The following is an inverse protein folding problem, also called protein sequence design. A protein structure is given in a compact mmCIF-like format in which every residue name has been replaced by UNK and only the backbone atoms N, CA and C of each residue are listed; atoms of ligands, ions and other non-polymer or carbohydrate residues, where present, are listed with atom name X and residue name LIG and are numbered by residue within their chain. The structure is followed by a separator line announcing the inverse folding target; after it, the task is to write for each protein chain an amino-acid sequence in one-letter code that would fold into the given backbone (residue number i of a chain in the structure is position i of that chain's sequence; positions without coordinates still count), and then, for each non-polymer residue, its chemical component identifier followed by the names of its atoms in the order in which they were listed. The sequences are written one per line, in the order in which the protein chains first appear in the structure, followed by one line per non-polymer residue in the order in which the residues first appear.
data_IF_106168677124
#
_entry.id   IF_106168677124
#
_cell.length_a   1.000
_cell.length_b   1.000
_cell.length_c   1.000
_cell.angle_alpha   90.00
_cell.angle_beta   90.00
_cell.angle_gamma   90.00
#
_symmetry.space_group_name_H-M   'P 1'
#
loop_
_entity.id
_entity.type
_entity.pdbx_description
1 polymer ?
#
# COMPACT_ATOMS: atom_id res chain seq x y z
N UNK A 1 20.50 29.16 -2.72
CA UNK A 1 20.96 28.68 -3.97
C UNK A 1 21.72 27.22 -3.46
N UNK A 2 21.15 25.65 -3.58
CA UNK A 2 22.09 24.51 -3.76
C UNK A 2 21.70 23.75 -4.60
N UNK A 3 22.84 24.35 -5.60
CA UNK A 3 22.00 23.78 -7.21
C UNK A 3 22.87 22.41 -7.01
N UNK A 4 22.37 21.52 -7.72
CA UNK A 4 23.33 19.89 -7.94
C UNK A 4 23.34 19.65 -6.88
N UNK A 5 22.88 18.20 -7.04
CA UNK A 5 23.47 16.66 -6.34
C UNK A 5 21.89 16.03 -6.56
N UNK A 6 21.84 15.96 -8.13
CA UNK A 6 20.29 14.67 -8.07
C UNK A 6 21.44 13.26 -7.81
N UNK A 7 21.55 13.37 -7.14
CA UNK A 7 22.22 11.59 -6.40
C UNK A 7 21.46 10.10 -6.36
N UNK A 8 21.51 10.18 -7.72
CA UNK A 8 20.97 8.75 -8.02
C UNK A 8 19.31 8.49 -7.24
N UNK A 9 18.74 9.61 -6.98
CA UNK A 9 17.50 9.56 -7.15
C UNK A 9 16.42 8.85 -8.23
N UNK A 10 15.76 7.94 -8.15
CA UNK A 10 14.91 7.54 -9.38
C UNK A 10 13.62 8.08 -9.37
N UNK A 11 13.43 8.59 -10.68
CA UNK A 11 11.77 9.50 -10.55
C UNK A 11 11.05 8.63 -11.04
N UNK A 12 11.31 7.17 -11.55
CA UNK A 12 10.01 6.28 -11.82
C UNK A 12 9.46 5.82 -10.48
N UNK A 13 10.64 5.56 -9.53
CA UNK A 13 9.89 5.49 -7.99
C UNK A 13 9.16 6.30 -7.59
N UNK A 14 9.31 7.50 -8.01
CA UNK A 14 8.77 9.09 -6.93
C UNK A 14 7.58 8.93 -8.15
N UNK A 15 7.28 8.72 -9.02
CA UNK A 15 6.10 8.45 -9.78
C UNK A 15 5.05 7.02 -9.10
N UNK A 16 5.58 6.24 -8.97
CA UNK A 16 5.11 4.82 -8.96
C UNK A 16 4.40 4.88 -6.88
N UNK A 17 5.32 5.72 -6.85
CA UNK A 17 4.78 6.08 -4.94
C UNK A 17 3.53 7.19 -5.14
N UNK A 18 3.02 7.76 -5.94
CA UNK A 18 2.02 8.78 -6.22
C UNK A 18 0.81 7.89 -6.76
N UNK A 19 1.41 7.24 -7.58
CA UNK A 19 0.08 6.06 -8.23
C UNK A 19 -0.01 5.18 -6.91
N UNK A 20 0.78 4.67 -6.55
CA UNK A 20 0.59 3.80 -5.24
C UNK A 20 -0.47 4.57 -3.99
N UNK A 21 0.13 5.49 -3.69
CA UNK A 21 -0.49 6.59 -2.95
C UNK A 21 -2.32 6.80 -3.28
N UNK A 22 -2.63 7.77 -4.31
CA UNK A 22 -3.82 7.52 -5.09
C UNK A 22 -4.43 6.49 -5.16
N UNK A 23 -3.69 5.23 -5.67
CA UNK A 23 -5.00 4.06 -5.36
C UNK A 23 -4.86 3.27 -4.24
N UNK A 24 -4.38 3.56 -2.94
CA UNK A 24 -4.75 3.16 -2.27
C UNK A 24 -6.18 4.43 -1.53
N UNK A 25 -5.79 5.80 -1.73
CA UNK A 25 -7.45 6.74 -1.39
C UNK A 25 -8.28 6.14 -2.63
N UNK A 26 -8.01 5.82 -3.87
CA UNK A 26 -9.25 4.96 -4.31
C UNK A 26 -9.74 3.48 -4.03
N UNK A 27 -8.69 3.04 -3.59
CA UNK A 27 -9.16 1.72 -2.77
C UNK A 27 -10.45 2.08 -1.36
N UNK A 28 -9.79 2.88 -0.86
CA UNK A 28 -10.70 3.42 0.27
C UNK A 28 -12.33 3.87 0.49
N UNK A 29 -11.90 5.55 -0.65
CA UNK A 29 -12.92 5.93 -1.35
C UNK A 29 -13.85 4.81 -2.39
N UNK A 30 -13.79 4.31 -3.17
CA UNK A 30 -14.44 3.04 -3.43
C UNK A 30 -15.14 1.96 -2.41
N UNK A 31 -14.28 1.85 -1.68
CA UNK A 31 -15.28 0.94 -0.32
C UNK A 31 -16.35 1.60 0.18
N UNK A 32 -16.28 2.43 0.30
CA UNK A 32 -17.55 3.52 1.33
C UNK A 32 -18.39 3.61 0.21
N UNK A 33 -18.05 3.20 -1.09
CA UNK A 33 -19.19 3.74 -2.12
C UNK A 33 -20.15 1.78 -2.13
N UNK A 34 -19.07 1.28 -2.24
CA UNK A 34 -19.81 -0.42 -1.87
C UNK A 34 -20.29 -0.31 -1.34
N UNK A 35 -20.18 -0.39 0.14
CA UNK A 35 -20.93 -0.57 1.31
C UNK A 35 -22.18 0.41 1.40
N UNK A 36 -22.00 1.28 1.12
CA UNK A 36 -23.95 2.07 0.62
C UNK A 36 -24.46 1.60 -0.48
N UNK A 37 -23.95 0.60 -1.60
CA UNK A 37 -24.45 0.63 -2.46
C UNK A 37 -25.19 -0.88 -2.50
N UNK A 38 -26.64 -1.50 -2.51
CA UNK A 38 -27.15 -2.63 -2.48
C UNK A 38 -26.42 -3.55 -3.64
N UNK A 39 -26.17 -4.50 -2.77
CA UNK A 39 -25.69 -5.62 -3.71
C UNK A 39 -25.89 -6.39 -4.61
N UNK A 40 -25.60 -6.40 -5.95
CA UNK A 40 -25.57 -6.65 -7.13
C UNK A 40 -26.18 -5.18 -7.74
N UNK A 41 -26.29 -4.57 -7.66
CA UNK A 41 -26.74 -3.07 -8.50
C UNK A 41 -25.88 -2.77 -9.18
N UNK A 42 -25.87 -1.50 -10.40
CA UNK A 42 -25.77 -1.10 -10.89
C UNK A 42 -23.80 -0.26 -10.28
N UNK A 43 -24.44 0.33 -9.21
CA UNK A 43 -23.50 1.24 -8.47
C UNK A 43 -22.80 0.76 -7.63
N UNK A 44 -22.86 -0.33 -7.07
CA UNK A 44 -22.12 -1.69 -6.59
C UNK A 44 -21.15 -2.11 -6.95
N UNK A 45 -21.68 -2.96 -8.58
CA UNK A 45 -20.70 -3.16 -9.58
C UNK A 45 -19.71 -2.24 -9.91
N UNK A 46 -20.04 -0.92 -10.40
CA UNK A 46 -19.35 0.20 -10.96
C UNK A 46 -18.13 0.44 -9.50
N UNK A 47 -18.44 0.57 -8.29
CA UNK A 47 -17.79 0.65 -7.54
C UNK A 47 -16.79 -0.37 -6.91
N UNK A 48 -16.96 -1.82 -6.97
CA UNK A 48 -16.55 -2.83 -6.86
C UNK A 48 -15.00 -2.98 -7.67
N UNK A 49 -15.85 -2.70 -9.70
CA UNK A 49 -14.92 -2.56 -10.21
C UNK A 49 -13.77 -1.41 -10.03
N UNK A 50 -13.72 -0.30 -9.59
CA UNK A 50 -12.95 0.85 -9.25
C UNK A 50 -12.27 0.24 -7.92
N UNK A 51 -12.46 -0.48 -7.44
CA UNK A 51 -11.47 -0.68 -6.02
C UNK A 51 -10.67 -2.27 -6.56
N UNK A 52 -11.09 -3.20 -7.53
CA UNK A 52 -10.74 -3.84 -8.05
C UNK A 52 -8.75 -3.43 -9.05
N UNK A 53 -9.24 -2.29 -9.61
CA UNK A 53 -8.40 -1.47 -10.11
C UNK A 53 -7.20 -1.12 -9.10
N UNK A 54 -7.49 -0.56 -7.90
CA UNK A 54 -6.82 0.14 -7.13
C UNK A 54 -5.69 -0.76 -5.80
N UNK A 55 -5.93 -2.34 -6.20
CA UNK A 55 -5.16 -3.32 -5.26
C UNK A 55 -3.57 -3.05 -5.16
N UNK A 56 -3.49 -2.18 -6.01
CA UNK A 56 -1.97 -3.11 -6.24
C UNK A 56 -1.04 -2.06 -5.05
N UNK A 57 -1.66 -0.72 -4.64
CA UNK A 57 -1.17 0.11 -3.83
C UNK A 57 0.05 -0.58 -2.70
N UNK A 58 -0.31 -0.69 -2.26
CA UNK A 58 0.34 -1.51 -0.63
C UNK A 58 1.78 -2.53 -1.09
N UNK A 59 1.38 -3.29 -2.06
CA UNK A 59 2.61 -4.48 -2.68
C UNK A 59 3.45 -3.78 -3.37
N UNK A 60 3.10 -2.26 -3.96
CA UNK A 60 4.10 -1.34 -4.29
C UNK A 60 5.23 -0.78 -3.90
N UNK A 61 4.44 0.29 -2.55
CA UNK A 61 5.16 0.68 -1.70
C UNK A 61 6.36 -0.41 -1.12
N UNK A 62 5.85 -1.63 -0.47
CA UNK A 62 6.93 -2.60 -0.31
C UNK A 62 8.12 -2.93 -1.23
N UNK A 63 7.46 -3.12 -2.36
CA UNK A 63 8.46 -3.31 -3.26
C UNK A 63 9.65 -2.34 -3.46
N UNK A 64 9.09 -1.34 -3.99
CA UNK A 64 10.19 -0.26 -3.92
C UNK A 64 11.04 0.16 -2.34
N UNK A 65 10.07 -0.46 -1.46
CA UNK A 65 11.32 -0.14 0.11
C UNK A 65 12.29 -1.37 -0.05
N UNK A 66 11.90 -2.14 -0.56
CA UNK A 66 12.61 -3.64 -0.97
C UNK A 66 13.97 -2.75 -2.13
N UNK A 67 13.65 -2.35 -3.13
CA UNK A 67 14.00 -2.25 -4.27
C UNK A 67 15.34 -0.90 -3.54
N UNK A 68 14.84 -0.51 -2.62
CA UNK A 68 15.84 0.36 -2.23
C UNK A 68 16.77 0.71 -1.10
N UNK A 69 16.15 -0.02 0.13
CA UNK A 69 16.68 -0.50 1.24
C UNK A 69 18.09 -1.96 1.45
N UNK A 70 17.41 -2.89 0.08
CA UNK A 70 18.34 -4.05 -0.19
C UNK A 70 19.41 -3.69 -1.27
N UNK A 71 19.13 -2.33 -1.84
CA UNK A 71 20.23 -2.03 -3.06
C UNK A 71 21.85 -2.38 -2.27
N UNK A 72 22.78 -2.49 -3.03
CA UNK A 72 24.14 -2.98 -2.81
C UNK A 72 24.55 -1.28 -2.66
N UNK A 73 24.17 -0.09 -3.77
CA UNK A 73 24.82 0.98 -3.44
C UNK A 73 24.23 2.02 -2.72
N UNK A 74 23.41 1.44 -1.79
CA UNK A 74 23.06 1.89 -0.27
C UNK A 74 23.54 1.60 0.60
N UNK A 75 24.02 2.31 1.26
CA UNK A 75 24.91 2.32 2.62
C UNK A 75 24.01 2.04 3.47
N UNK A 76 23.66 0.85 4.36
CA UNK A 76 22.81 1.00 5.50
C UNK A 76 23.59 0.09 6.43
N UNK A 77 23.55 1.11 7.73
CA UNK A 77 24.05 0.42 9.11
C UNK A 77 23.25 -0.09 10.36
N UNK A 78 23.17 -0.36 10.88
CA UNK A 78 21.74 -0.71 11.72
C UNK A 78 21.81 0.07 12.72
N UNK A 79 22.79 0.95 12.93
CA UNK A 79 22.68 1.84 13.86
C UNK A 79 21.24 3.09 13.63
N UNK A 80 21.89 3.30 11.93
CA UNK A 80 20.94 4.60 11.04
C UNK A 80 19.84 3.88 10.78
N UNK A 81 19.84 2.76 10.41
CA UNK A 81 18.30 1.95 10.61
C UNK A 81 17.38 2.26 11.82
N UNK A 82 17.93 2.08 12.68
CA UNK A 82 16.82 2.12 14.55
C UNK A 82 16.70 4.16 14.17
N UNK A 83 17.73 4.48 14.45
CA UNK A 83 17.44 5.66 14.85
C UNK A 83 16.98 6.95 13.87
N UNK A 84 17.33 6.38 12.50
CA UNK A 84 16.16 7.34 11.64
C UNK A 84 15.05 6.76 10.71
N UNK A 85 15.13 5.85 10.47
CA UNK A 85 13.86 4.90 9.83
C UNK A 85 13.14 4.33 10.76
N UNK A 86 13.80 3.49 11.75
CA UNK A 86 12.67 2.69 12.41
C UNK A 86 11.63 3.36 13.75
N UNK A 87 12.75 4.28 14.32
CA UNK A 87 12.42 5.49 15.08
C UNK A 87 11.44 6.37 14.52
N UNK A 88 11.82 6.93 13.39
CA UNK A 88 11.21 7.98 12.65
C UNK A 88 9.48 7.32 12.93
N UNK A 89 9.08 6.32 12.02
CA UNK A 89 7.86 5.43 11.84
C UNK A 89 7.82 5.12 13.31
N UNK A 90 7.93 4.89 14.23
CA UNK A 90 7.49 4.79 15.16
C UNK A 90 6.73 5.94 16.48
N UNK A 91 7.92 6.99 15.68
CA UNK A 91 7.36 8.34 16.17
C UNK A 91 6.17 8.98 15.10
N UNK A 92 6.44 8.83 13.97
CA UNK A 92 4.91 8.90 13.10
C UNK A 92 3.69 8.50 13.56
N UNK A 93 4.15 7.10 13.66
CA UNK A 93 3.04 6.28 14.12
C UNK A 93 2.20 6.73 16.19
N UNK A 94 2.89 6.85 16.95
CA UNK A 94 2.42 7.66 18.12
C UNK A 94 1.74 9.37 17.66
N UNK A 95 2.57 10.03 17.14
CA UNK A 95 2.00 10.88 16.67
C UNK A 95 0.02 11.38 16.02
N UNK A 96 0.34 10.13 14.83
CA UNK A 96 -0.84 10.32 14.17
C UNK A 96 -2.05 9.28 14.81
N UNK A 97 -1.20 8.49 15.51
CA UNK A 97 -2.15 7.47 16.98
C UNK A 97 -3.02 8.64 17.70
N UNK A 98 -2.63 9.16 18.59
CA UNK A 98 -3.00 10.18 19.48
C UNK A 98 -3.47 11.12 18.44
N UNK A 99 -3.61 11.93 17.40
CA UNK A 99 -3.98 12.48 16.52
C UNK A 99 -5.83 12.07 16.18
N UNK A 100 -5.67 10.69 15.57
CA UNK A 100 -6.79 10.39 15.23
C UNK A 100 -7.97 9.73 16.61
N UNK A 101 -6.95 9.68 17.50
CA UNK A 101 -7.73 9.31 19.01
C UNK A 101 -8.47 10.26 19.40
N UNK A 102 -7.47 11.61 19.57
CA UNK A 102 -8.35 13.11 20.23
C UNK A 102 -9.26 13.44 18.77
N UNK A 103 -9.55 13.01 17.18
CA UNK A 103 -10.38 13.37 16.26
C UNK A 103 -12.02 12.38 16.96
N UNK A 104 -11.26 10.90 17.07
CA UNK A 104 -12.75 10.56 17.26
C UNK A 104 -12.98 11.04 18.93
N UNK A 105 -12.54 11.02 19.43
CA UNK A 105 -12.85 11.76 21.06
C UNK A 105 -13.65 13.20 20.92
N UNK A 106 -13.64 13.84 19.36
CA UNK A 106 -14.24 15.34 19.19
C UNK A 106 -15.66 14.70 18.63
N UNK A 107 -15.55 14.13 17.82
CA UNK A 107 -16.81 13.77 16.70
C UNK A 107 -17.21 12.73 17.29
N UNK A 108 -17.12 11.62 17.64
CA UNK A 108 -17.72 10.49 17.99
C UNK A 108 -17.90 10.15 19.31
N UNK A 109 -17.03 10.59 20.49
CA UNK A 109 -17.18 10.20 21.68
C UNK A 109 -17.51 11.47 22.34
N UNK A 110 -17.99 12.50 22.34
CA UNK A 110 -18.56 13.54 22.85
C UNK A 110 -17.33 14.39 24.17
N UNK A 111 -15.99 14.12 23.56
CA UNK A 111 -15.11 14.83 24.77
C UNK A 111 -15.11 13.71 25.90
N UNK A 112 -15.49 12.45 26.15
CA UNK A 112 -14.82 11.46 26.86
C UNK A 112 -12.89 11.01 27.39
N UNK A 113 -12.70 11.30 27.05
CA UNK A 113 -10.95 11.83 26.82
C UNK A 113 -10.26 10.95 27.53
N UNK A 114 -11.10 10.81 28.89
CA UNK A 114 -10.10 10.59 30.44
C UNK A 114 -11.19 9.58 31.03
N UNK A 115 -12.37 9.41 30.90
CA UNK A 115 -13.01 8.48 31.39
C UNK A 115 -12.83 7.20 31.87
N UNK A 116 -12.25 6.45 31.09
CA UNK A 116 -11.40 5.24 31.01
C UNK A 116 -10.60 4.91 31.37
N UNK A 117 -9.49 5.74 32.19
CA UNK A 117 -8.13 5.15 32.58
C UNK A 117 -6.98 5.35 31.61
N UNK A 118 -5.71 5.89 32.18
CA UNK A 118 -4.59 5.27 31.09
C UNK A 118 -4.23 4.26 30.47
N UNK A 119 -4.69 2.97 30.63
CA UNK A 119 -4.90 2.01 29.76
C UNK A 119 -5.61 2.18 28.65
N UNK A 120 -7.00 2.34 28.72
CA UNK A 120 -7.79 2.11 27.51
C UNK A 120 -7.91 3.38 26.59
N UNK A 121 -6.89 4.34 27.25
CA UNK A 121 -6.72 5.64 26.84
C UNK A 121 -5.42 5.62 25.21
N UNK A 122 -4.37 4.53 25.94
CA UNK A 122 -3.19 3.49 25.15
C UNK A 122 -3.74 3.15 24.36
N UNK A 123 -4.79 1.81 24.82
CA UNK A 123 -5.08 1.03 23.56
C UNK A 123 -5.99 1.58 22.68
N UNK A 124 -6.79 2.79 23.01
CA UNK A 124 -7.39 3.40 21.74
C UNK A 124 -6.71 4.17 20.77
N UNK A 125 -5.05 4.65 21.59
CA UNK A 125 -4.41 5.13 20.42
C UNK A 125 -4.23 4.39 19.90
N UNK A 126 -3.50 3.15 19.96
CA UNK A 126 -2.91 2.01 19.26
C UNK A 126 -3.73 1.56 18.22
N UNK A 127 -5.45 1.32 18.88
CA UNK A 127 -6.28 0.96 17.87
C UNK A 127 -7.33 2.36 16.84
N UNK A 128 -6.59 3.42 16.80
CA UNK A 128 -7.40 4.81 16.38
C UNK A 128 -7.53 4.65 14.86
N UNK A 129 -6.88 3.88 14.66
CA UNK A 129 -7.14 3.36 12.51
C UNK A 129 -6.62 2.14 12.13
N UNK A 130 -7.86 1.16 11.35
CA UNK A 130 -6.73 0.16 10.87
C UNK A 130 -5.65 0.14 10.23
N UNK A 131 -5.71 1.26 9.39
CA UNK A 131 -4.66 1.00 8.06
C UNK A 131 -3.20 1.50 8.91
N UNK A 132 -3.14 1.76 9.95
CA UNK A 132 -1.79 2.22 10.92
C UNK A 132 -0.79 0.83 10.63
N UNK A 133 -1.81 -0.19 10.30
CA UNK A 133 -0.85 -2.08 10.72
C UNK A 133 0.29 -1.79 9.22
N UNK A 134 0.47 -0.95 8.31
CA UNK A 134 1.27 -1.04 7.52
C UNK A 134 2.82 -0.16 7.87
N UNK A 135 2.41 0.95 9.30
CA UNK A 135 3.48 1.18 9.37
C UNK A 135 4.59 -0.29 10.71
N UNK A 136 3.73 -0.64 11.24
CA UNK A 136 3.98 -1.61 11.42
C UNK A 136 4.88 -2.65 10.55
N UNK A 137 4.03 -3.20 10.04
CA UNK A 137 4.27 -4.33 8.51
C UNK A 137 6.07 -3.15 8.25
N UNK A 138 5.95 -2.73 7.86
CA UNK A 138 6.98 -1.85 7.54
C UNK A 138 8.10 -1.26 8.24
N UNK A 139 8.07 -1.29 9.10
CA UNK A 139 9.47 -1.51 10.49
C UNK A 139 9.81 -2.65 10.62
N UNK A 140 9.11 -3.89 10.79
CA UNK A 140 9.30 -4.91 10.36
C UNK A 140 10.52 -5.49 9.76
N UNK A 141 9.94 -5.03 8.70
CA UNK A 141 10.90 -5.17 7.54
C UNK A 141 12.01 -4.66 7.77
N UNK A 142 11.98 -3.35 7.61
CA UNK A 142 13.00 -2.61 7.80
C UNK A 142 14.23 -3.15 9.38
N UNK A 143 13.80 -3.46 10.12
CA UNK A 143 14.32 -4.31 11.20
C UNK A 143 15.44 -6.11 10.28
N UNK A 144 14.64 -6.33 9.60
CA UNK A 144 14.88 -7.45 8.85
C UNK A 144 15.99 -7.21 7.76
N UNK A 145 16.34 -5.83 7.12
CA UNK A 145 17.15 -5.49 6.25
C UNK A 145 18.57 -6.07 6.59
N UNK A 146 19.49 -5.53 7.73
CA UNK A 146 20.75 -6.25 7.82
C UNK A 146 20.94 -7.78 7.52
N UNK A 147 19.66 -8.33 8.13
CA UNK A 147 20.34 -10.31 7.69
C UNK A 147 20.29 -10.37 6.03
N UNK A 148 18.78 -9.91 5.81
CA UNK A 148 18.47 -9.74 4.07
C UNK A 148 19.37 -9.36 3.33
N UNK A 149 20.02 -8.40 3.53
CA UNK A 149 21.30 -7.46 2.47
C UNK A 149 22.84 -8.68 3.00
N UNK A 150 22.67 -9.03 4.18
CA UNK A 150 24.04 -10.49 3.65
C UNK A 150 23.31 -11.21 3.32
N UNK A 151 22.27 -11.94 3.08
CA UNK A 151 21.81 -12.94 2.17
C UNK A 151 21.92 -12.61 0.67
N UNK A 152 21.33 -12.24 0.30
CA UNK A 152 20.91 -11.54 -0.81
C UNK A 152 22.09 -10.94 -1.64
N UNK A 153 22.94 -10.50 -1.18
CA UNK A 153 24.36 -9.78 -1.58
C UNK A 153 25.34 -11.48 -1.93
N UNK A 154 25.31 -12.29 -1.41
CA UNK A 154 25.84 -13.53 -1.42
C UNK A 154 24.95 -14.41 -2.19
N UNK A 155 24.11 -14.50 -2.69
CA UNK A 155 22.84 -15.82 -2.69
C UNK A 155 23.15 -15.25 -4.44
N UNK A 156 23.56 -16.29 -4.87
CA UNK A 156 23.53 -17.19 -6.29
C UNK A 156 21.86 -16.70 -6.64
N UNK A 157 21.75 -16.33 -7.92
CA UNK A 157 20.70 -16.39 -8.29
C UNK A 157 19.91 -17.53 -8.31
N UNK A 158 19.94 -18.66 -8.49
CA UNK A 158 18.83 -19.95 -8.77
C UNK A 158 18.77 -20.17 -7.16
N UNK A 159 18.98 -19.28 -6.13
CA UNK A 159 18.90 -19.48 -4.60
C UNK A 159 17.38 -18.29 -4.50
N UNK A 160 17.79 -17.24 -5.24
CA UNK A 160 16.71 -15.68 -5.22
C UNK A 160 15.37 -16.78 -5.79
N UNK A 161 15.36 -17.53 -7.19
CA UNK A 161 14.63 -17.54 -8.11
C UNK A 161 14.10 -18.91 -7.02
N UNK A 162 14.36 -19.46 -6.18
CA UNK A 162 13.72 -20.38 -5.72
C UNK A 162 13.17 -19.83 -4.25
N UNK A 163 13.43 -18.83 -3.73
CA UNK A 163 12.97 -18.29 -2.88
C UNK A 163 11.58 -17.06 -3.38
N UNK A 164 11.76 -17.11 -4.61
CA UNK A 164 10.55 -16.56 -5.10
C UNK A 164 9.56 -17.48 -5.46
N UNK A 165 9.74 -18.73 -5.92
CA UNK A 165 8.72 -19.73 -5.87
C UNK A 165 8.42 -20.38 -4.65
N UNK A 166 9.18 -20.32 -3.31
CA UNK A 166 8.62 -20.29 -2.43
C UNK A 166 7.49 -19.39 -1.93
N UNK A 167 7.71 -18.25 -2.67
CA UNK A 167 6.88 -17.33 -2.22
C UNK A 167 5.59 -17.21 -3.01
N UNK A 168 6.00 -17.43 -3.95
CA UNK A 168 4.58 -17.67 -5.12
C UNK A 168 3.60 -18.97 -4.88
N UNK A 169 4.32 -20.38 -4.06
CA UNK A 169 3.70 -21.28 -3.87
C UNK A 169 3.18 -20.94 -2.14
N UNK A 170 3.79 -20.47 -1.43
CA UNK A 170 3.29 -20.95 0.07
C UNK A 170 2.65 -19.15 0.37
N UNK A 171 2.44 -17.95 -0.14
CA UNK A 171 1.86 -16.78 -0.18
C UNK A 171 0.93 -17.03 -1.12
N UNK A 172 0.92 -16.43 -2.34
CA UNK A 172 0.50 -15.82 -3.29
C UNK A 172 -0.63 -17.50 -3.75
N UNK A 173 -0.09 -18.32 -3.92
CA UNK A 173 -0.67 -19.88 -4.46
C UNK A 173 -1.91 -19.99 -2.97
N UNK A 174 -1.20 -20.29 -1.81
CA UNK A 174 -2.41 -20.24 -0.62
C UNK A 174 -3.27 -19.33 -1.00
N UNK A 175 -3.16 -18.49 -0.77
CA UNK A 175 -4.32 -17.20 -0.52
C UNK A 175 -5.39 -17.38 -1.80
N UNK A 176 -4.59 -17.67 -3.17
CA UNK A 176 -5.33 -17.53 -3.97
C UNK A 176 -6.53 -18.68 -4.32
N UNK A 177 -5.80 -20.32 -3.62
CA UNK A 177 -6.86 -21.22 -3.13
C UNK A 177 -7.94 -21.63 -2.08
N UNK A 178 -7.24 -20.52 -0.88
CA UNK A 178 -8.18 -20.42 0.38
C UNK A 178 -9.50 -19.70 -0.22
N UNK A 179 -9.54 -18.79 -1.54
CA UNK A 179 -10.72 -18.22 -1.93
C UNK A 179 -11.39 -19.28 -3.24
N UNK A 180 -10.53 -19.71 -3.77
CA UNK A 180 -11.23 -20.62 -4.90
C UNK A 180 -11.44 -22.14 -4.51
N UNK A 181 -11.36 -22.67 -3.64
CA UNK A 181 -11.66 -23.85 -2.74
C UNK A 181 -11.92 -24.06 -1.83
N UNK A 182 -12.52 -24.97 -0.95
CA UNK A 182 -12.88 -25.44 0.21
C UNK A 182 -11.63 -24.87 1.48
N UNK A 183 -11.61 -23.40 2.38
CA UNK A 183 -11.00 -23.18 3.18
C UNK A 183 -10.25 -24.62 4.12
N UNK A 184 -11.29 -24.97 4.49
CA UNK A 184 -10.44 -26.00 5.48
C UNK A 184 -9.19 -27.29 4.85
N UNK A 185 -10.09 -27.63 3.67
CA UNK A 185 -8.79 -28.17 3.52
C UNK A 185 -7.36 -27.64 2.85
N UNK A 186 -7.23 -26.50 2.55
CA UNK A 186 -6.13 -25.26 2.15
C UNK A 186 -5.30 -25.22 3.67
N UNK A 187 -6.17 -24.89 4.74
CA UNK A 187 -5.85 -24.45 5.88
C UNK A 187 -5.22 -25.98 6.55
N UNK A 188 -5.06 -26.88 6.39
CA UNK A 188 -5.19 -27.90 7.14
C UNK A 188 -3.48 -28.86 6.15
N UNK A 189 -3.61 -27.86 5.12
CA UNK A 189 -2.04 -28.70 4.31
C UNK A 189 -1.15 -27.59 4.70
N UNK A 190 -1.73 -26.00 4.37
CA UNK A 190 -0.28 -25.52 4.74
C UNK A 190 -0.32 -24.54 6.42
N UNK A 191 -0.97 -24.83 6.98
CA UNK A 191 -0.84 -24.69 8.24
C UNK A 191 0.39 -26.05 8.94
N UNK A 192 0.40 -27.14 8.39
CA UNK A 192 1.89 -27.95 8.47
C UNK A 192 2.96 -27.39 8.50
N UNK A 193 3.08 -26.37 7.56
CA UNK A 193 4.63 -26.15 7.21
C UNK A 193 4.92 -24.40 8.05
N UNK A 194 4.05 -23.62 8.33
CA UNK A 194 4.45 -22.66 8.57
C UNK A 194 5.29 -21.68 8.50
N UNK A 195 5.60 -21.78 7.11
CA UNK A 195 6.37 -21.14 6.30
C UNK A 195 5.66 -19.85 5.41
N UNK A 196 4.31 -19.93 5.60
CA UNK A 196 3.25 -18.91 5.70
C UNK A 196 3.55 -17.53 6.23
N UNK A 197 3.54 -17.56 7.93
CA UNK A 197 3.82 -16.65 8.55
C UNK A 197 5.35 -15.51 8.22
N UNK A 198 5.98 -16.59 7.82
CA UNK A 198 7.69 -15.83 7.61
C UNK A 198 7.63 -15.31 6.29
N UNK A 199 6.61 -15.10 5.33
CA UNK A 199 7.03 -15.23 4.09
C UNK A 199 6.13 -13.44 3.58
N UNK A 200 5.10 -13.29 4.11
CA UNK A 200 3.80 -12.08 4.36
C UNK A 200 4.45 -10.68 3.27
N UNK A 201 4.65 -9.72 3.47
CA UNK A 201 5.23 -8.91 2.34
C UNK A 201 7.08 -8.59 2.60
N UNK A 202 7.80 -10.07 3.52
CA UNK A 202 8.40 -10.29 3.14
C UNK A 202 8.89 -10.44 1.61
N UNK A 203 7.94 -11.27 1.28
CA UNK A 203 8.20 -11.48 -0.16
C UNK A 203 8.07 -10.67 -1.54
N UNK A 204 7.08 -9.69 -1.29
CA UNK A 204 7.37 -8.71 -2.00
C UNK A 204 7.97 -7.68 -1.66
N UNK A 205 8.78 -7.67 -0.29
CA UNK A 205 9.98 -6.76 -0.37
C UNK A 205 11.48 -7.14 -0.47
N UNK A 206 11.63 -8.34 -1.11
CA UNK A 206 12.63 -9.21 -1.30
C UNK A 206 12.55 -8.93 -3.16
N UNK A 207 11.06 -9.32 -3.48
CA UNK A 207 10.77 -9.29 -5.24
C UNK A 207 11.36 -7.96 -5.68
N UNK A 208 11.03 -6.77 -5.01
CA UNK A 208 10.89 -5.42 -5.98
C UNK A 208 13.10 -5.22 -5.51
N UNK A 209 13.86 -5.96 -4.69
CA UNK A 209 15.16 -5.90 -5.20
C UNK A 209 15.65 -6.49 -6.38
N UNK A 210 14.82 -8.40 -6.25
CA UNK A 210 15.37 -9.05 -7.55
C UNK A 210 14.76 -8.49 -8.79
N UNK A 211 13.67 -8.04 -8.71
CA UNK A 211 13.14 -7.32 -9.82
C UNK A 211 14.09 -5.87 -10.44
N UNK A 212 14.66 -5.32 -9.59
CA UNK A 212 15.43 -4.23 -9.44
C UNK A 212 16.83 -4.83 -10.10
N UNK A 213 17.56 -5.13 -9.82
CA UNK A 213 18.75 -5.90 -9.87
C UNK A 213 18.78 -6.83 -11.38
N UNK A 214 17.76 -7.63 -11.51
CA UNK A 214 18.02 -8.25 -12.65
C UNK A 214 16.85 -8.28 -13.62
N UNK A 215 16.07 -7.81 -13.36
CA UNK A 215 15.08 -7.94 -13.97
C UNK A 215 14.00 -9.03 -14.45
N UNK A 216 13.22 -8.91 -15.58
CA UNK A 216 12.58 -9.67 -15.99
C UNK A 216 12.83 -9.79 -17.28
N UNK A 217 12.50 -11.61 -18.35
CA UNK A 217 12.92 -11.52 -19.48
C UNK A 217 11.48 -10.58 -20.56
N UNK A 218 11.91 -10.63 -21.98
CA UNK A 218 11.19 -9.48 -22.77
C UNK A 218 9.72 -10.37 -22.84
N UNK A 219 9.80 -11.62 -22.74
CA UNK A 219 8.41 -12.60 -22.69
C UNK A 219 7.60 -12.40 -21.82
N UNK A 220 8.03 -12.62 -20.42
CA UNK A 220 7.90 -12.56 -19.47
C UNK A 220 7.03 -10.99 -18.74
N UNK A 221 7.78 -9.91 -19.59
CA UNK A 221 6.87 -8.68 -19.47
C UNK A 221 5.44 -8.70 -20.33
N UNK A 222 5.91 -9.23 -21.55
CA UNK A 222 4.42 -8.88 -22.16
C UNK A 222 3.53 -9.76 -21.70
N UNK A 223 3.51 -10.73 -21.30
CA UNK A 223 2.88 -12.12 -20.53
C UNK A 223 2.47 -11.31 -19.21
N UNK A 224 2.87 -10.78 -18.53
CA UNK A 224 2.38 -9.97 -17.28
C UNK A 224 1.28 -8.57 -17.92
N UNK A 225 1.96 -8.02 -18.69
CA UNK A 225 1.25 -6.83 -19.53
C UNK A 225 -0.12 -7.38 -19.97
N UNK A 226 -0.56 -8.36 -20.12
CA UNK A 226 -1.39 -9.24 -21.01
C UNK A 226 -2.54 -9.53 -19.83
N UNK A 227 -1.69 -10.00 -18.55
CA UNK A 227 -2.23 -10.43 -17.80
C UNK A 227 -2.87 -9.35 -16.83
N UNK A 228 -2.90 -8.37 -16.60
CA UNK A 228 -3.30 -7.43 -15.85
C UNK A 228 -4.60 -6.88 -16.07
N UNK A 229 -5.35 -6.93 -17.25
CA UNK A 229 -6.72 -6.80 -17.72
C UNK A 229 -7.43 -7.51 -17.08
N UNK A 230 -6.98 -8.57 -17.61
CA UNK A 230 -7.46 -10.48 -17.48
C UNK A 230 -7.61 -10.04 -15.58
N UNK A 231 -6.40 -9.68 -14.80
CA UNK A 231 -6.18 -10.04 -13.61
C UNK A 231 -7.59 -8.91 -12.60
N UNK A 232 -7.39 -7.81 -13.34
CA UNK A 232 -8.62 -6.69 -12.95
C UNK A 232 -10.26 -6.78 -13.22
N UNK A 233 -10.36 -7.85 -13.97
CA UNK A 233 -11.66 -8.36 -14.47
C UNK A 233 -11.99 -9.27 -13.41
N UNK A 234 -11.23 -10.61 -13.81
CA UNK A 234 -11.31 -11.41 -12.58
C UNK A 234 -11.29 -11.47 -11.22
N UNK A 235 -10.47 -10.44 -11.02
CA UNK A 235 -10.83 -9.94 -9.50
C UNK A 235 -12.21 -9.41 -9.16
N UNK A 236 -12.93 -8.28 -10.11
CA UNK A 236 -13.93 -8.11 -10.28
C UNK A 236 -14.78 -8.74 -9.94
N UNK A 237 -15.19 -10.01 -11.46
CA UNK A 237 -16.44 -11.05 -11.60
C UNK A 237 -16.27 -11.68 -10.27
N UNK A 238 -14.59 -12.24 -9.34
CA UNK A 238 -14.71 -13.52 -8.22
C UNK A 238 -15.71 -12.37 -7.32
N UNK A 239 -15.38 -11.13 -6.87
CA UNK A 239 -15.97 -10.40 -5.55
C UNK A 239 -17.31 -10.23 -5.89
N UNK A 240 -17.90 -9.75 -7.17
CA UNK A 240 -19.26 -9.52 -7.70
C UNK A 240 -20.42 -10.91 -7.28
N UNK A 241 -19.60 -12.27 -7.80
CA UNK A 241 -20.40 -13.36 -7.49
C UNK A 241 -20.41 -13.77 -6.13
N UNK A 242 -19.23 -13.35 -5.31
CA UNK A 242 -19.33 -14.00 -3.87
C UNK A 242 -20.19 -13.23 -3.16
N UNK A 243 -19.97 -11.50 -3.38
CA UNK A 243 -20.91 -10.72 -2.83
C UNK A 243 -22.76 -11.19 -2.81
N UNK A 244 -22.69 -12.05 -4.80
CA UNK A 244 -24.12 -11.32 -4.85
C UNK A 244 -24.40 -13.46 -4.08
N UNK A 245 -23.57 -14.09 -3.27
CA UNK A 245 -24.17 -15.45 -3.04
C UNK A 245 -24.27 -15.18 -1.46
N UNK A 246 -23.73 -14.46 -1.15
CA UNK A 246 -23.93 -14.10 0.84
C UNK A 246 -24.69 -12.76 0.48
N UNK A 247 -25.47 -12.50 -0.33
CA UNK A 247 -26.25 -10.75 -0.33
C UNK A 247 -25.13 -10.10 0.67
N UNK A 248 -24.04 -9.79 0.87
CA UNK A 248 -22.94 -9.02 1.29
C UNK A 248 -22.07 -8.64 0.49
N UNK A 249 -20.91 -7.52 0.76
CA UNK A 249 -20.00 -7.49 0.17
C UNK A 249 -18.84 -8.62 0.49
N UNK A 250 -18.31 -8.78 -0.48
CA UNK A 250 -17.70 -9.88 -0.47
C UNK A 250 -16.11 -9.64 -0.83
N UNK A 251 -15.15 -9.20 -0.96
CA UNK A 251 -13.50 -8.69 -0.95
C UNK A 251 -13.09 -10.04 -2.27
N UNK A 252 -13.17 -11.17 -2.05
CA UNK A 252 -13.13 -12.11 -3.00
C UNK A 252 -11.75 -12.60 -2.76
N UNK A 253 -10.97 -12.19 -4.07
CA UNK A 253 -9.68 -12.24 -4.13
C UNK A 253 -8.41 -11.04 -4.20
N UNK A 254 -9.30 -10.51 -3.69
CA UNK A 254 -8.42 -8.77 -3.44
C UNK A 254 -8.18 -8.75 -2.54
N UNK A 255 -7.32 -9.76 -1.81
CA UNK A 255 -6.40 -10.04 -0.40
C UNK A 255 -4.60 -9.44 -1.64
N UNK A 256 -4.09 -8.53 -1.08
CA UNK A 256 -2.72 -8.08 -1.86
C UNK A 256 -2.01 -9.32 -2.24
N UNK A 257 -2.44 -10.56 -1.28
CA UNK A 257 -1.75 -11.86 -2.07
C UNK A 257 -2.27 -12.64 -2.83
N UNK A 258 -3.51 -12.18 -3.04
CA UNK A 258 -3.98 -12.73 -4.87
C UNK A 258 -3.43 -12.07 -5.97
N UNK A 259 -3.24 -13.99 -6.46
CA UNK A 259 -2.72 -13.82 -7.64
C UNK A 259 -2.93 -12.64 -8.52
N UNK A 260 -3.83 -12.39 -9.00
CA UNK A 260 -4.33 -11.10 -9.98
C UNK A 260 -4.04 -10.10 -9.04
N UNK A 261 -3.66 -9.24 -7.90
CA UNK A 261 -3.34 -8.21 -7.25
C UNK A 261 -1.91 -8.15 -7.68
N UNK A 262 -1.18 -9.62 -7.54
CA UNK A 262 0.20 -9.78 -7.34
C UNK A 262 0.44 -10.04 -8.93
N UNK A 263 0.05 -10.04 -9.74
CA UNK A 263 0.37 -9.69 -11.09
C UNK A 263 0.40 -8.36 -11.76
N UNK A 264 -0.45 -7.71 -11.51
CA UNK A 264 -1.32 -6.44 -11.11
C UNK A 264 0.32 -5.43 -10.88
N UNK A 265 0.73 -5.72 -9.64
CA UNK A 265 1.79 -4.77 -8.76
C UNK A 265 2.79 -5.41 -9.30
N UNK A 266 3.56 -6.58 -9.94
CA UNK A 266 4.77 -6.79 -10.50
C UNK A 266 5.01 -5.85 -11.70
N UNK A 267 3.82 -6.05 -12.86
CA UNK A 267 3.70 -5.31 -13.80
C UNK A 267 3.85 -3.97 -13.83
N UNK A 268 3.33 -3.20 -13.21
CA UNK A 268 3.19 -2.21 -12.53
C UNK A 268 5.01 -1.56 -12.27
N UNK A 269 5.17 -2.25 -11.23
CA UNK A 269 6.89 -2.13 -11.03
C UNK A 269 7.75 -2.52 -12.46
N UNK A 270 7.52 -3.24 -13.09
CA UNK A 270 8.77 -3.68 -14.07
C UNK A 270 8.41 -2.69 -15.28
N UNK A 271 7.04 -1.96 -15.68
CA UNK A 271 6.87 -0.94 -16.12
C UNK A 271 7.12 0.65 -15.77
N UNK A 272 7.39 0.41 -14.91
CA UNK A 272 7.77 1.89 -14.48
C UNK A 272 9.36 1.94 -14.50
N UNK A 273 9.73 0.63 -14.31
CA UNK A 273 10.68 0.64 -14.14
C UNK A 273 11.97 0.38 -15.70
N UNK A 274 11.35 0.10 -16.40
CA UNK A 274 11.46 -0.35 -17.54
C UNK A 274 11.79 1.14 -18.55
N UNK A 275 10.50 1.83 -18.43
CA UNK A 275 9.68 3.20 -19.24
C UNK A 275 10.38 3.90 -19.00
N UNK A 276 10.51 4.57 -17.36
CA UNK A 276 9.95 5.51 -16.64
C UNK A 276 11.63 6.15 -16.17
N UNK A 277 12.17 5.10 -15.79
CA UNK A 277 13.90 5.15 -15.39
C UNK A 277 14.82 5.80 -17.07
N UNK A 278 13.75 5.36 -18.05
CA UNK A 278 15.10 6.49 -19.53
C UNK A 278 14.19 7.38 -19.65
N UNK A 279 13.19 8.39 -19.12
CA UNK A 279 12.51 9.38 -19.47
C UNK A 279 13.26 10.25 -18.76
N UNK A 280 13.54 11.42 -19.25
CA UNK A 280 14.11 12.46 -18.27
C UNK A 280 12.79 13.58 -18.50
N UNK A 281 12.70 14.08 -17.74
CA UNK A 281 11.80 14.49 -16.94
C UNK A 281 12.47 16.13 -16.51
N UNK A 282 11.64 17.12 -17.62
CA UNK A 282 12.40 18.56 -16.71
C UNK A 282 12.47 19.30 -15.70
N UNK A 283 12.94 20.02 -15.03
CA UNK A 283 13.57 20.30 -13.51
C UNK A 283 12.39 20.70 -13.16
N UNK A 284 11.15 21.53 -13.79
CA UNK A 284 10.50 21.92 -12.47
C UNK A 284 9.34 20.53 -12.10
N UNK A 285 9.11 19.72 -13.08
CA UNK A 285 8.13 18.61 -13.27
C UNK A 285 9.27 17.86 -12.22
N UNK A 286 9.95 17.75 -12.71
CA UNK A 286 10.73 16.14 -11.09
C UNK A 286 10.97 16.84 -10.32
N UNK A 287 11.15 18.15 -9.83
CA UNK A 287 10.91 19.06 -8.33
C UNK A 287 9.43 18.71 -7.99
N UNK A 288 8.65 18.32 -8.53
CA UNK A 288 6.87 18.85 -8.63
C UNK A 288 7.10 17.26 -8.06
N UNK A 289 7.39 16.23 -8.86
CA UNK A 289 7.12 14.95 -8.58
C UNK A 289 7.87 14.20 -7.32
N UNK A 290 8.72 14.41 -7.18
CA UNK A 290 9.97 14.73 -6.39
C UNK A 290 9.05 14.88 -4.53
N UNK A 291 8.34 16.31 -4.69
CA UNK A 291 7.84 16.88 -3.56
C UNK A 291 6.87 15.81 -3.27
N UNK A 292 6.13 15.72 -4.61
CA UNK A 292 4.58 15.31 -4.01
C UNK A 292 5.18 13.38 -3.82
N UNK A 293 6.11 12.68 -4.13
CA UNK A 293 6.72 11.50 -3.89
C UNK A 293 6.85 11.85 -2.39
N UNK A 294 7.77 12.70 -1.30
CA UNK A 294 7.93 12.73 -0.10
C UNK A 294 6.32 13.06 0.69
N UNK A 295 5.80 13.92 0.14
CA UNK A 295 3.95 14.07 0.85
C UNK A 295 3.00 12.80 0.84
N UNK A 296 3.28 11.54 0.10
CA UNK A 296 2.68 10.74 0.11
C UNK A 296 2.68 9.53 1.56
N UNK A 297 3.27 9.67 2.40
CA UNK A 297 3.19 9.67 3.67
C UNK A 297 2.55 10.03 4.19
N UNK A 298 2.14 11.44 4.19
CA UNK A 298 1.27 12.37 4.97
C UNK A 298 0.07 12.12 4.64
N UNK A 299 -0.44 11.53 3.14
CA UNK A 299 -1.68 11.54 2.54
C UNK A 299 -2.03 10.32 3.02
N UNK A 300 -1.42 9.60 3.10
CA UNK A 300 -1.16 7.94 3.39
C UNK A 300 -2.42 8.16 5.00
N UNK A 301 -1.38 8.79 5.68
CA UNK A 301 -2.05 8.80 7.19
C UNK A 301 -3.11 9.65 7.44
N UNK A 302 -3.92 10.68 6.45
CA UNK A 302 -4.72 11.39 7.10
C UNK A 302 -6.11 11.42 6.09
N UNK A 303 -5.91 10.38 4.98
CA UNK A 303 -6.89 10.47 4.22
C UNK A 303 -8.15 9.58 4.50
N UNK A 304 -8.02 8.51 5.34
CA UNK A 304 -9.37 8.09 6.48
C UNK A 304 -10.05 9.11 6.88
N UNK A 305 -9.14 9.99 7.93
CA UNK A 305 -9.83 10.99 8.75
C UNK A 305 -10.69 12.19 8.20
N UNK A 306 -10.35 12.35 6.91
CA UNK A 306 -10.70 13.17 5.65
C UNK A 306 -11.81 12.73 5.09
N UNK A 307 -11.98 11.29 4.22
CA UNK A 307 -12.78 10.44 3.91
C UNK A 307 -13.95 10.07 4.96
N UNK A 308 -13.26 9.59 6.47
CA UNK A 308 -14.73 9.57 7.52
C UNK A 308 -15.54 11.08 7.37
N UNK A 309 -14.96 12.30 7.63
CA UNK A 309 -15.32 13.58 7.66
C UNK A 309 -16.61 13.40 6.44
N UNK A 310 -16.15 13.21 5.31
CA UNK A 310 -16.56 13.97 4.00
C UNK A 310 -17.99 12.30 4.22
N UNK A 311 -17.96 11.29 4.84
CA UNK A 311 -18.83 10.58 4.85
C UNK A 311 -20.17 11.11 6.00
N UNK A 312 -19.41 11.75 6.79
CA UNK A 312 -20.27 12.03 8.42
C UNK A 312 -20.82 13.20 7.48
N UNK A 313 -20.44 14.33 6.96
CA UNK A 313 -21.38 15.66 6.62
C UNK A 313 -21.89 15.15 5.18
N UNK A 314 -21.98 13.79 4.82
CA UNK A 314 -23.29 13.57 3.55
C UNK A 314 -22.49 13.68 2.19
N UNK A 315 -21.52 14.29 1.96
CA UNK A 315 -20.62 14.53 0.75
C UNK A 315 -20.51 13.36 -0.20
N UNK A 316 -20.98 12.01 -0.20
CA UNK A 316 -20.72 10.68 -0.60
C UNK A 316 -21.72 10.00 -0.83
N UNK A 317 -23.21 10.93 -0.37
CA UNK A 317 -24.40 9.92 -0.87
C UNK A 317 -25.08 10.63 -2.19
N UNK A 318 -25.42 9.70 -2.73
CA UNK A 318 -26.78 10.39 -4.03
C UNK A 318 -26.61 10.71 -4.89
N UNK A 319 -26.18 11.68 -5.43
CA UNK A 319 -26.20 12.74 -5.96
C UNK A 319 -25.56 12.74 -7.30
N UNK A 320 -24.44 12.42 -7.60
CA UNK A 320 -23.12 12.07 -8.60
C UNK A 320 -22.87 10.39 -8.79
N UNK A 321 -22.93 10.41 -10.17
CA UNK A 321 -22.98 8.99 -10.35
C UNK A 321 -21.63 8.09 -9.72
N UNK A 322 -21.62 7.10 -9.90
CA UNK A 322 -20.76 6.32 -8.24
C UNK A 322 -19.41 6.38 -9.44
N UNK A 323 -18.85 6.58 -10.16
CA UNK A 323 -17.61 6.32 -10.51
C UNK A 323 -16.97 7.55 -11.06
N UNK A 324 -17.78 8.70 -11.29
CA UNK A 324 -16.95 10.44 -11.55
C UNK A 324 -17.37 10.89 -9.78
N UNK A 325 -18.12 9.98 -8.97
CA UNK A 325 -18.16 10.54 -7.27
C UNK A 325 -16.65 10.20 -6.71
N UNK A 326 -16.31 8.70 -7.12
CA UNK A 326 -14.97 8.31 -6.53
C UNK A 326 -14.14 8.70 -7.11
N UNK A 327 -14.26 8.87 -8.23
CA UNK A 327 -12.39 9.72 -8.60
C UNK A 327 -12.45 10.98 -8.44
N UNK A 328 -13.41 11.44 -8.20
CA UNK A 328 -13.42 13.56 -8.04
C UNK A 328 -13.57 13.38 -6.57
N UNK A 329 -13.76 12.67 -5.68
CA UNK A 329 -13.85 12.35 -4.56
C UNK A 329 -12.34 11.89 -3.83
N UNK A 330 -11.38 10.90 -4.69
CA UNK A 330 -10.47 10.17 -4.40
C UNK A 330 -9.54 11.77 -5.06
N UNK A 331 -9.49 12.31 -6.00
CA UNK A 331 -8.63 14.07 -6.41
C UNK A 331 -8.66 14.40 -5.04
N UNK A 332 -9.79 15.23 -4.79
CA UNK A 332 -10.01 16.24 -3.71
C UNK A 332 -9.59 16.06 -2.58
N UNK A 333 -10.02 14.39 -1.78
CA UNK A 333 -9.25 13.52 -0.72
C UNK A 333 -7.66 13.95 -1.07
N UNK A 334 -7.14 13.33 -2.16
CA UNK A 334 -5.94 13.42 -2.11
C UNK A 334 -5.04 14.60 -2.73
N UNK A 335 -5.71 15.85 -2.92
CA UNK A 335 -5.48 16.98 -3.18
C UNK A 335 -5.50 18.11 -1.91
N UNK A 336 -6.37 17.39 -1.05
CA UNK A 336 -6.21 18.44 0.17
C UNK A 336 -5.01 17.68 1.35
N UNK A 337 -5.17 16.19 0.98
CA UNK A 337 -4.40 15.33 2.35
C UNK A 337 -2.69 15.91 1.47
N UNK A 338 -2.48 16.00 0.00
CA UNK A 338 -1.25 16.35 -0.35
C UNK A 338 -0.83 17.85 -0.35
N UNK A 339 -1.82 18.96 -0.23
CA UNK A 339 -1.21 19.77 0.11
C UNK A 339 -1.00 20.47 2.23
N UNK A 340 -1.75 19.50 2.99
CA UNK A 340 -1.88 19.40 3.96
C UNK A 340 -0.20 18.58 4.76
N UNK A 341 0.07 17.89 3.75
CA UNK A 341 1.46 16.81 4.27
C UNK A 341 2.62 17.73 3.69
N UNK A 342 2.49 18.53 2.59
CA UNK A 342 3.27 19.50 1.91
C UNK A 342 3.34 20.83 2.75
N UNK A 343 2.38 21.34 3.76
CA UNK A 343 2.78 22.17 4.44
C UNK A 343 2.98 21.88 5.83
N UNK A 344 3.12 20.62 6.73
CA UNK A 344 3.46 19.78 7.77
C UNK A 344 4.93 19.67 7.31
N UNK A 345 5.59 18.61 5.78
CA UNK A 345 6.43 18.88 6.28
C UNK A 345 7.65 19.85 6.07
N UNK A 346 7.07 21.18 5.99
CA UNK A 346 8.20 22.19 5.91
C UNK A 346 8.03 23.08 7.65
N UNK A 347 7.52 22.37 8.22
CA UNK A 347 7.60 22.65 9.69
C UNK A 347 8.92 22.33 10.05
N UNK A 348 9.59 23.42 10.80
CA UNK A 348 11.01 23.35 11.22
C UNK A 348 10.93 22.41 12.73
N UNK A 349 11.93 21.89 12.91
CA UNK A 349 11.70 20.32 13.48
C UNK A 349 11.10 18.77 13.94
N UNK A 350 9.59 19.67 13.65
CA UNK A 350 8.78 18.45 13.37
C UNK A 350 8.15 17.86 12.14
N UNK A 351 8.60 18.57 10.91
CA UNK A 351 7.84 18.39 9.55
C UNK A 351 8.39 16.82 9.30
N UNK A 352 9.77 16.30 9.59
CA UNK A 352 10.25 14.99 9.43
C UNK A 352 9.57 13.67 9.69
N UNK A 353 9.32 14.41 11.16
CA UNK A 353 8.32 13.26 12.06
C UNK A 353 6.96 13.26 11.95
N UNK A 354 6.31 14.57 10.76
CA UNK A 354 4.21 14.28 10.59
C UNK A 354 4.32 13.79 9.20
N UNK A 355 5.32 13.85 8.30
CA UNK A 355 5.26 13.09 7.07
C UNK A 355 6.38 12.48 6.38
#
# INVERSE_FOLDING_TARGET
MRSGENNGRNIAFDLLRIIAAFSVVVLHVSGVFIEKSPVGSLDFRLSNFMNSISRFGVPIFVMISGAIFLSEEKKVTVKRLWSKNILRMFIVFGVWSFAYYVYQSIFWWKFDFWRHGIVRTITGCVYASDHFWFLFMIMGLYALVPFLRTWLHHAEKKELDYFVILFMIFQIGRTTLMILIDKSLVHKIFDLVKIVELSWYLGYFVLGYILMRYGVSRMVKYVLYGLVPVGIIMNYLISDYMSLQKGAYSPGIYDSFGIFTFIHSVALFVFFKDVFSKVKVSGRIEKWCVNLSLDTLGIYLMHIALLDYFESNGFIVGSIPHVPGILLLSIVCFVICGIVAAVLRRLPFVGKYLC
#
